data_IF_108682411959
#
_entry.id   IF_108682411959
#
_cell.length_a   1.000
_cell.length_b   1.000
_cell.length_c   1.000
_cell.angle_alpha   90.00
_cell.angle_beta   90.00
_cell.angle_gamma   90.00
#
_symmetry.space_group_name_H-M   'P 1'
#
loop_
_entity.id
_entity.type
_entity.pdbx_description
1 polymer ?
#
# COMPACT_ATOMS: atom_id res chain seq x y z
N UNK A 1 6.46 19.31 -14.37
CA UNK A 1 5.84 19.08 -12.74
C UNK A 1 6.17 17.66 -12.28
N UNK A 2 6.08 17.38 -10.89
CA UNK A 2 5.96 16.18 -9.85
C UNK A 2 4.88 15.83 -9.49
N UNK A 3 4.14 14.50 -10.36
CA UNK A 3 3.16 13.75 -9.43
C UNK A 3 3.44 12.39 -8.69
N UNK A 4 2.36 12.60 -7.98
CA UNK A 4 2.89 11.32 -7.00
C UNK A 4 1.60 10.19 -7.50
N UNK A 5 1.45 9.06 -7.72
CA UNK A 5 0.58 7.69 -7.52
C UNK A 5 0.24 7.19 -6.05
N UNK A 6 -0.60 6.68 -5.79
CA UNK A 6 -0.59 5.93 -4.95
C UNK A 6 -0.38 4.69 -4.95
N UNK A 7 0.69 3.75 -3.93
CA UNK A 7 1.28 2.23 -3.66
C UNK A 7 0.29 1.70 -3.04
N UNK A 8 -0.31 0.42 -3.15
CA UNK A 8 -0.74 -0.24 -2.38
C UNK A 8 0.23 -0.80 -1.07
N UNK A 9 -0.67 -0.58 0.40
CA UNK A 9 0.73 -0.61 1.66
C UNK A 9 0.96 -2.14 1.58
N UNK A 10 0.69 -3.35 0.67
CA UNK A 10 1.90 -4.21 0.88
C UNK A 10 2.92 -4.09 -0.29
N UNK A 11 3.00 -3.43 -0.90
CA UNK A 11 3.68 -2.82 -2.46
C UNK A 11 4.41 -1.62 -1.71
N UNK A 12 4.19 -1.38 -0.42
CA UNK A 12 4.85 0.54 -0.02
C UNK A 12 6.02 0.04 0.38
N UNK A 13 7.26 0.04 0.08
CA UNK A 13 8.02 -0.42 1.41
C UNK A 13 7.97 0.14 2.23
N UNK A 14 7.77 1.57 2.82
CA UNK A 14 8.14 2.14 3.60
C UNK A 14 7.00 1.11 4.88
N UNK A 15 5.48 1.05 4.44
CA UNK A 15 5.06 -0.04 5.60
C UNK A 15 5.68 -1.34 6.47
N UNK A 16 6.28 -1.89 5.97
CA UNK A 16 7.17 -2.77 6.50
C UNK A 16 7.81 -2.47 7.30
N UNK A 17 8.32 -1.22 7.01
CA UNK A 17 9.52 -0.36 8.15
C UNK A 17 8.65 0.17 9.45
N UNK A 18 7.90 1.09 9.05
CA UNK A 18 6.93 1.59 10.09
C UNK A 18 5.81 0.77 10.82
N UNK A 19 5.32 -0.65 10.40
CA UNK A 19 4.74 -1.39 11.26
C UNK A 19 5.89 -2.46 12.37
N UNK A 20 7.42 -2.15 12.36
CA UNK A 20 8.19 -2.71 12.86
C UNK A 20 8.53 -4.15 12.88
N UNK A 21 9.09 -4.05 11.60
CA UNK A 21 9.44 -5.44 11.60
C UNK A 21 10.76 -5.97 11.87
N UNK A 22 11.09 -6.88 12.14
CA UNK A 22 12.39 -7.90 12.91
C UNK A 22 13.47 -7.42 12.09
N UNK A 23 15.13 -7.30 12.52
CA UNK A 23 16.07 -6.97 11.47
C UNK A 23 16.36 -8.42 10.83
N UNK A 24 16.10 -9.64 11.52
CA UNK A 24 15.97 -10.48 10.66
C UNK A 24 15.48 -10.51 9.00
N UNK A 25 14.01 -10.18 9.54
CA UNK A 25 12.83 -10.40 8.01
C UNK A 25 13.06 -9.44 7.19
N UNK A 26 13.69 -8.13 8.00
CA UNK A 26 14.09 -7.17 7.24
C UNK A 26 15.12 -7.25 6.23
N UNK A 27 15.66 -8.76 6.11
CA UNK A 27 17.25 -8.76 5.46
C UNK A 27 16.46 -9.64 4.43
N UNK A 28 15.45 -10.65 4.66
CA UNK A 28 14.89 -11.36 3.84
C UNK A 28 14.24 -10.89 2.72
N UNK A 29 13.95 -9.13 3.46
CA UNK A 29 12.47 -8.91 2.51
C UNK A 29 12.97 -8.29 1.20
N UNK A 30 13.02 -8.57 0.11
CA UNK A 30 13.17 -7.47 -1.35
C UNK A 30 12.71 -6.47 -1.26
N UNK A 31 11.09 -6.62 -0.91
CA UNK A 31 10.31 -5.14 -1.47
C UNK A 31 11.00 -4.23 -1.17
N UNK A 32 11.68 -3.96 0.37
CA UNK A 32 11.53 -3.04 0.99
C UNK A 32 13.13 -2.26 0.52
N UNK A 33 13.51 -3.25 -0.18
CA UNK A 33 15.17 -2.36 -1.05
C UNK A 33 15.01 -2.73 -2.51
N UNK A 34 14.18 -2.89 -3.43
CA UNK A 34 13.76 -3.10 -5.21
C UNK A 34 12.74 -2.24 -4.89
N UNK A 35 11.87 -1.85 -4.00
CA UNK A 35 10.98 -2.07 -4.49
C UNK A 35 9.69 -3.28 -5.09
N UNK A 36 8.38 -2.58 -5.27
CA UNK A 36 7.58 -3.67 -6.29
C UNK A 36 7.69 -3.92 -7.45
N UNK A 37 7.60 -5.03 -7.71
CA UNK A 37 8.40 -5.77 -8.93
C UNK A 37 7.63 -4.90 -10.34
N UNK A 38 6.79 -4.34 -10.15
CA UNK A 38 6.27 -3.15 -11.47
C UNK A 38 6.60 -2.29 -11.89
N UNK A 39 7.10 -1.72 -10.29
CA UNK A 39 8.35 -0.06 -10.75
C UNK A 39 9.26 -0.41 -11.02
N UNK A 40 9.75 -1.50 -11.92
CA UNK A 40 10.96 -1.87 -12.59
C UNK A 40 10.32 -2.24 -14.47
N UNK A 41 8.86 -2.32 -14.56
CA UNK A 41 8.40 -2.35 -15.67
C UNK A 41 8.09 -0.88 -16.47
N UNK A 42 7.84 -1.04 -18.19
CA UNK A 42 7.00 -0.01 -17.89
C UNK A 42 6.17 0.82 -17.66
N UNK A 43 5.48 1.94 -17.36
CA UNK A 43 4.68 2.98 -17.18
C UNK A 43 3.49 2.13 -17.48
N UNK A 44 3.34 1.62 -18.86
CA UNK A 44 2.06 0.99 -19.46
C UNK A 44 1.76 -0.23 -18.41
N UNK A 45 2.32 -0.99 -17.64
CA UNK A 45 2.23 -2.01 -17.50
C UNK A 45 2.80 -1.54 -15.40
N UNK A 46 2.29 -0.59 -15.03
CA UNK A 46 1.90 0.21 -13.16
C UNK A 46 0.29 -0.36 -13.34
N UNK A 47 0.39 -0.41 -12.16
CA UNK A 47 -1.08 -0.96 -11.54
C UNK A 47 -2.10 0.70 -11.79
N UNK A 48 -3.02 0.35 -12.97
CA UNK A 48 -4.05 1.27 -12.80
C UNK A 48 -4.50 1.81 -11.87
N UNK A 49 -4.97 3.03 -11.72
CA UNK A 49 -5.79 3.87 -10.13
C UNK A 49 -6.59 2.70 -10.01
N UNK A 50 -6.77 1.98 -9.04
CA UNK A 50 -7.81 0.36 -8.59
C UNK A 50 -9.29 0.93 -8.81
N UNK A 51 -9.52 0.34 -10.15
CA UNK A 51 -11.15 0.60 -10.25
C UNK A 51 -11.71 -0.16 -9.08
N UNK A 52 -12.25 0.73 -8.36
CA UNK A 52 -12.74 0.35 -7.48
C UNK A 52 -14.44 -0.64 -8.16
N UNK A 53 -14.19 -1.92 -8.22
CA UNK A 53 -15.18 -3.21 -8.69
C UNK A 53 -16.18 -2.55 -7.67
N UNK A 54 -17.38 -1.84 -8.37
CA UNK A 54 -18.47 -1.35 -7.17
C UNK A 54 -19.32 -2.69 -7.39
N UNK A 55 -18.66 -3.65 -6.60
CA UNK A 55 -19.40 -4.73 -5.70
C UNK A 55 -19.74 -4.34 -4.68
N UNK A 56 -20.93 -3.77 -4.21
CA UNK A 56 -21.00 -2.96 -3.15
C UNK A 56 -21.14 -3.98 -1.90
N UNK A 57 -20.30 -4.78 -1.33
CA UNK A 57 -20.24 -5.26 0.14
C UNK A 57 -19.91 -4.38 0.95
N UNK A 58 -21.07 -3.53 1.55
CA UNK A 58 -21.08 -2.35 2.08
C UNK A 58 -20.25 -3.15 3.74
N UNK A 59 -19.19 -2.93 3.79
CA UNK A 59 -18.30 -2.92 4.94
C UNK A 59 -19.28 -2.29 6.39
N UNK A 60 -19.95 -2.90 7.21
CA UNK A 60 -20.38 -2.62 8.34
C UNK A 60 -19.16 -2.06 8.90
N UNK A 61 -18.98 -0.65 9.10
CA UNK A 61 -18.07 -0.24 9.64
C UNK A 61 -18.89 0.13 11.33
N UNK A 62 -18.30 -0.58 12.31
CA UNK A 62 -19.09 -0.18 13.82
C UNK A 62 -18.35 0.49 13.98
N UNK A 63 -19.20 1.60 14.38
CA UNK A 63 -19.00 3.11 14.92
C UNK A 63 -17.91 4.20 14.75
N UNK A 64 -17.71 5.10 14.22
CA UNK A 64 -17.39 6.43 14.73
C UNK A 64 -18.13 7.18 15.52
N UNK A 65 -17.79 6.68 17.32
CA UNK A 65 -17.29 7.30 18.00
C UNK A 65 -16.65 8.81 18.30
N UNK A 66 -18.27 9.91 17.27
CA UNK A 66 -17.14 10.75 17.86
C UNK A 66 -18.00 11.54 19.14
N UNK A 67 -17.20 11.46 20.09
CA UNK A 67 -17.34 12.47 21.06
C UNK A 67 -16.16 12.87 21.74
N UNK A 68 -15.61 14.05 21.90
CA UNK A 68 -15.63 15.47 22.14
C UNK A 68 -15.71 15.18 23.88
N UNK A 69 -14.39 15.44 24.22
CA UNK A 69 -13.77 16.33 25.32
C UNK A 69 -12.73 16.97 24.90
#
# INVERSE_FOLDING_TARGET
ECAWDHCKSEDNPADLLTRGVSPPFLLHTSTCWAGPKWLALPKLNWPTRFSVSNSAHEVDIPEQNKFIL
#
